data_IF_937770937112
#
_entry.id   IF_937770937112
#
_cell.length_a   1.000
_cell.length_b   1.000
_cell.length_c   1.000
_cell.angle_alpha   90.00
_cell.angle_beta   90.00
_cell.angle_gamma   90.00
#
_symmetry.space_group_name_H-M   'P 1'
#
loop_
_entity.id
_entity.type
_entity.pdbx_description
1 polymer ?
#
# COMPACT_ATOMS: atom_id res chain seq x y z
N UNK A 1 -2.32 -29.48 -1.85
CA UNK A 1 -3.56 -29.45 -1.06
C UNK A 1 -3.16 -30.08 0.49
N UNK A 2 -3.52 -29.08 1.33
CA UNK A 2 -3.42 -29.02 3.04
C UNK A 2 -4.62 -30.18 3.41
N UNK A 3 -5.17 -30.97 2.81
CA UNK A 3 -6.05 -32.00 3.39
C UNK A 3 -5.50 -33.08 4.54
N UNK A 4 -4.30 -33.68 3.82
CA UNK A 4 -4.35 -34.65 5.02
C UNK A 4 -2.71 -33.75 5.92
N UNK A 5 -2.04 -32.85 5.34
CA UNK A 5 -1.24 -31.85 5.89
C UNK A 5 -2.03 -31.24 7.23
N UNK A 6 -3.01 -31.04 7.21
CA UNK A 6 -3.77 -30.46 8.44
C UNK A 6 -4.08 -31.79 9.34
N UNK A 7 -4.07 -32.96 8.85
CA UNK A 7 -4.32 -34.00 10.50
C UNK A 7 -3.28 -34.27 11.09
N UNK A 8 -2.01 -33.56 11.63
CA UNK A 8 -1.41 -33.46 12.37
C UNK A 8 -1.46 -32.07 13.52
N UNK A 9 -2.97 -31.31 12.92
CA UNK A 9 -3.25 -30.39 13.52
C UNK A 9 -3.89 -30.82 14.82
N UNK A 10 -4.12 -30.04 15.76
CA UNK A 10 -5.53 -30.77 16.64
C UNK A 10 -6.88 -30.39 16.45
N UNK A 11 -6.96 -29.66 14.83
CA UNK A 11 -8.05 -28.87 15.05
C UNK A 11 -9.22 -29.57 13.73
N UNK A 12 -8.23 -29.94 12.71
CA UNK A 12 -8.67 -30.83 11.52
C UNK A 12 -9.07 -32.56 11.52
N UNK A 13 -9.76 -32.64 11.65
CA UNK A 13 -10.30 -34.09 12.13
C UNK A 13 -10.58 -34.97 10.72
N UNK A 14 -10.48 -36.48 10.95
CA UNK A 14 -11.48 -37.49 9.69
C UNK A 14 -12.59 -38.13 10.55
N UNK A 15 -13.54 -38.03 9.80
CA UNK A 15 -14.04 -39.54 10.35
C UNK A 15 -14.11 -40.80 8.73
N UNK A 16 -13.54 -41.90 9.65
CA UNK A 16 -12.61 -42.56 8.67
C UNK A 16 -14.27 -43.74 8.68
N UNK A 17 -14.27 -44.58 7.61
CA UNK A 17 -15.54 -45.31 7.07
C UNK A 17 -14.67 -46.43 8.07
N UNK A 18 -15.92 -47.30 8.21
CA UNK A 18 -15.90 -48.43 9.05
C UNK A 18 -15.13 -49.57 8.30
N UNK A 19 -14.02 -49.95 9.18
CA UNK A 19 -12.74 -51.24 8.27
C UNK A 19 -12.48 -50.75 7.55
N UNK A 20 -11.79 -49.41 7.36
CA UNK A 20 -10.79 -48.65 6.74
C UNK A 20 -9.16 -48.09 7.35
N UNK A 21 -9.55 -48.49 8.71
CA UNK A 21 -9.06 -47.90 9.71
C UNK A 21 -7.23 -47.97 9.12
N UNK A 22 -7.04 -49.24 9.56
CA UNK A 22 -5.92 -49.62 8.54
C UNK A 22 -5.30 -49.11 7.40
N UNK A 23 -6.30 -49.35 6.67
CA UNK A 23 -6.18 -48.71 5.33
C UNK A 23 -5.70 -47.37 5.54
N UNK A 24 -6.50 -46.35 5.73
CA UNK A 24 -6.40 -45.06 6.57
C UNK A 24 -4.98 -44.27 6.99
N UNK A 25 -4.69 -45.06 7.69
CA UNK A 25 -3.49 -44.83 9.06
C UNK A 25 -2.09 -44.74 7.85
N UNK A 26 -2.18 -45.84 7.14
CA UNK A 26 -1.06 -45.60 5.96
C UNK A 26 -0.98 -44.40 4.86
N UNK A 27 -1.87 -44.01 4.86
CA UNK A 27 -2.09 -42.65 4.09
C UNK A 27 -1.51 -41.63 4.62
N UNK A 28 -0.10 -40.98 4.05
CA UNK A 28 0.50 -39.81 4.28
C UNK A 28 0.32 -38.74 3.60
N UNK A 29 -0.24 -38.91 2.26
CA UNK A 29 -0.14 -37.99 1.11
C UNK A 29 -1.88 -38.70 0.35
N UNK A 30 -2.13 -37.06 -0.77
CA UNK A 30 -3.31 -37.25 -1.64
C UNK A 30 -2.39 -38.02 -3.02
N UNK A 31 -1.14 -38.58 -3.02
CA UNK A 31 -0.82 -39.00 -4.40
C UNK A 31 -1.03 -40.39 -5.40
N UNK A 32 -2.86 -40.11 -4.73
CA UNK A 32 -3.64 -41.04 -5.49
C UNK A 32 -4.73 -40.50 -6.34
N UNK A 33 -5.41 -39.17 -6.37
CA UNK A 33 -6.22 -38.94 -6.65
C UNK A 33 -7.19 -38.47 -5.49
N UNK A 34 -8.38 -38.40 -5.71
CA UNK A 34 -9.57 -37.69 -4.74
C UNK A 34 -10.25 -39.09 -4.31
N UNK A 35 -9.76 -40.20 -5.64
CA UNK A 35 -9.96 -41.40 -4.97
C UNK A 35 -9.87 -42.16 -4.02
N UNK A 36 -8.91 -42.38 -3.25
CA UNK A 36 -8.12 -42.56 -2.30
C UNK A 36 -8.83 -41.88 -0.50
N UNK A 37 -9.26 -40.71 -1.01
CA UNK A 37 -10.20 -39.55 0.13
C UNK A 37 -11.41 -40.36 -0.01
N UNK A 38 -11.99 -40.42 -0.94
CA UNK A 38 -13.55 -41.32 -1.06
C UNK A 38 -13.68 -42.77 -0.26
N UNK A 39 -12.70 -43.65 -0.68
CA UNK A 39 -12.61 -45.21 -0.11
C UNK A 39 -12.48 -45.02 1.06
N UNK A 40 -11.63 -43.96 1.64
CA UNK A 40 -11.46 -44.20 3.09
C UNK A 40 -11.94 -43.58 4.15
N UNK A 41 -12.28 -42.22 3.79
CA UNK A 41 -13.19 -40.88 4.64
C UNK A 41 -14.57 -41.02 4.24
N UNK A 42 -15.81 -40.85 5.47
CA UNK A 42 -16.58 -40.38 5.00
C UNK A 42 -16.80 -38.68 5.30
N UNK A 43 -16.10 -38.10 5.77
CA UNK A 43 -15.96 -36.77 5.96
C UNK A 43 -14.94 -35.98 6.56
N UNK A 44 -14.44 -35.37 6.69
CA UNK A 44 -13.87 -34.11 7.38
C UNK A 44 -14.30 -32.82 7.76
N UNK A 45 -14.12 -32.86 9.13
CA UNK A 45 -14.47 -31.79 10.34
C UNK A 45 -13.80 -31.31 11.16
N UNK A 46 -13.77 -30.10 11.64
CA UNK A 46 -13.27 -28.84 12.54
C UNK A 46 -12.96 -29.68 13.65
N UNK A 47 -12.21 -29.38 14.78
CA UNK A 47 -12.75 -30.12 16.46
C UNK A 47 -14.00 -28.45 16.65
N UNK A 48 -14.69 -29.04 17.64
CA UNK A 48 -15.72 -28.40 18.40
C UNK A 48 -15.60 -26.82 18.34
N UNK A 49 -14.06 -26.89 18.91
CA UNK A 49 -14.00 -25.26 20.05
C UNK A 49 -13.52 -24.95 18.50
N UNK A 50 -12.85 -25.34 17.02
CA UNK A 50 -12.44 -24.22 16.06
C UNK A 50 -13.94 -23.88 15.44
N UNK A 51 -14.61 -25.20 15.17
CA UNK A 51 -16.24 -25.11 14.39
C UNK A 51 -16.91 -24.25 15.13
N UNK A 52 -17.09 -24.01 16.90
CA UNK A 52 -17.60 -22.76 17.38
C UNK A 52 -16.51 -21.81 17.20
N UNK A 53 -15.37 -21.22 16.79
CA UNK A 53 -14.49 -20.00 15.95
C UNK A 53 -15.25 -19.50 15.10
N UNK A 54 -14.99 -20.66 13.96
CA UNK A 54 -15.65 -20.32 12.60
C UNK A 54 -17.10 -19.85 12.46
N UNK A 55 -17.49 -20.30 13.24
CA UNK A 55 -18.85 -20.43 13.34
C UNK A 55 -19.97 -18.90 13.89
N UNK A 56 -18.78 -17.85 14.43
CA UNK A 56 -18.94 -16.68 15.09
C UNK A 56 -18.02 -15.63 13.88
N UNK A 57 -19.07 -14.63 13.46
CA UNK A 57 -18.47 -13.95 12.55
C UNK A 57 -17.35 -13.20 12.96
N UNK A 58 -17.49 -12.72 13.66
CA UNK A 58 -16.36 -11.79 14.26
C UNK A 58 -14.86 -12.65 14.39
N UNK A 59 -14.87 -13.88 14.84
CA UNK A 59 -13.63 -15.02 15.09
C UNK A 59 -13.43 -15.30 13.67
N UNK A 60 -14.46 -15.73 12.88
CA UNK A 60 -14.08 -15.76 11.44
C UNK A 60 -13.39 -14.81 10.77
N UNK A 61 -13.40 -13.51 10.79
CA UNK A 61 -13.03 -12.08 10.54
C UNK A 61 -11.46 -12.01 10.81
N UNK A 62 -10.96 -12.39 12.25
CA UNK A 62 -10.11 -12.12 12.91
C UNK A 62 -9.15 -13.53 12.66
N UNK A 63 -9.72 -14.71 12.29
CA UNK A 63 -9.02 -16.23 11.87
C UNK A 63 -8.18 -15.84 10.25
N UNK A 64 -9.12 -15.29 9.72
CA UNK A 64 -9.11 -15.31 8.08
C UNK A 64 -7.95 -13.82 7.56
N UNK A 65 -8.06 -13.08 8.42
CA UNK A 65 -7.19 -12.15 8.65
C UNK A 65 -5.90 -12.26 9.16
N UNK A 66 -5.99 -13.05 9.93
CA UNK A 66 -4.29 -13.69 10.59
C UNK A 66 -3.78 -14.71 9.32
N UNK A 67 -4.38 -15.63 9.08
CA UNK A 67 -4.62 -16.68 8.37
C UNK A 67 -3.89 -15.40 6.56
N UNK A 68 -4.60 -14.70 6.31
CA UNK A 68 -4.08 -13.64 5.34
C UNK A 68 -3.11 -12.92 5.22
N UNK A 69 -2.64 -12.72 6.62
CA UNK A 69 -1.11 -12.06 7.30
C UNK A 69 -0.15 -13.42 7.29
N UNK A 70 -0.17 -14.42 7.82
CA UNK A 70 0.75 -15.40 7.76
C UNK A 70 1.35 -16.00 6.49
N UNK A 71 -0.45 -16.13 5.46
CA UNK A 71 0.06 -16.43 4.01
C UNK A 71 1.00 -15.63 3.59
N UNK A 72 1.04 -14.12 3.58
CA UNK A 72 1.54 -12.96 2.76
C UNK A 72 3.10 -13.16 3.70
N UNK A 73 3.25 -13.75 4.91
CA UNK A 73 4.43 -13.12 5.48
C UNK A 73 5.61 -14.57 5.36
N UNK A 74 4.77 -15.60 4.85
CA UNK A 74 5.65 -16.84 4.64
C UNK A 74 6.51 -16.94 3.77
N UNK A 75 6.37 -16.23 2.82
CA UNK A 75 7.34 -16.11 1.72
C UNK A 75 8.32 -14.82 1.48
N UNK A 76 8.79 -14.98 3.13
CA UNK A 76 10.01 -14.08 3.53
C UNK A 76 10.55 -14.47 5.00
N UNK A 77 11.53 -15.62 5.18
CA UNK A 77 11.73 -15.16 6.73
C UNK A 77 12.49 -14.28 7.33
N UNK A 78 12.86 -13.44 7.00
CA UNK A 78 13.74 -12.67 7.60
C UNK A 78 13.00 -11.18 7.41
N UNK A 79 11.93 -10.43 8.29
CA UNK A 79 12.17 -9.43 8.33
C UNK A 79 11.04 -8.86 9.57
N UNK A 80 11.70 -8.82 10.61
CA UNK A 80 11.35 -8.10 11.85
C UNK A 80 10.54 -6.68 11.66
N UNK A 81 9.58 -6.29 11.84
CA UNK A 81 8.82 -5.05 12.31
C UNK A 81 8.91 -4.13 10.91
N UNK A 82 8.77 -4.48 9.71
CA UNK A 82 9.21 -3.88 8.93
C UNK A 82 7.64 -4.10 8.04
N UNK A 83 7.30 -2.54 7.33
CA UNK A 83 6.33 -2.85 6.55
C UNK A 83 6.42 -3.81 5.31
N UNK A 84 5.65 -4.70 5.05
CA UNK A 84 6.16 -5.32 4.10
C UNK A 84 5.03 -4.61 3.02
N UNK A 85 5.87 -4.10 2.31
CA UNK A 85 5.66 -3.93 1.04
C UNK A 85 4.72 -4.77 0.23
N UNK A 86 3.99 -4.14 -0.45
CA UNK A 86 3.20 -4.62 -1.70
C UNK A 86 3.95 -5.38 -2.97
N UNK A 87 3.82 -6.44 -3.37
CA UNK A 87 4.71 -7.03 -4.62
C UNK A 87 4.49 -6.85 -5.98
N UNK A 88 4.98 -6.53 -6.94
CA UNK A 88 5.45 -6.00 -8.44
C UNK A 88 3.73 -6.64 -9.00
N UNK A 89 2.87 -7.59 -8.39
CA UNK A 89 1.68 -8.04 -9.04
C UNK A 89 0.43 -7.45 -8.15
N UNK A 90 0.45 -6.36 -7.47
CA UNK A 90 -0.59 -5.66 -6.68
C UNK A 90 -1.58 -4.90 -7.00
N UNK A 91 -1.21 -4.43 -8.64
CA UNK A 91 -1.90 -3.57 -9.08
C UNK A 91 -2.83 -4.46 -10.22
N UNK A 92 -2.65 -6.09 -10.36
CA UNK A 92 -3.54 -6.35 -10.78
C UNK A 92 -3.76 -6.04 -12.40
N UNK A 93 -2.85 -5.34 -12.56
CA UNK A 93 -2.62 -5.32 -14.65
C UNK A 93 -3.79 -3.79 -14.77
N UNK A 94 -4.21 -2.66 -13.56
CA UNK A 94 -5.11 -1.60 -13.75
C UNK A 94 -3.86 -0.80 -12.81
N UNK A 95 -4.08 0.61 -13.29
CA UNK A 95 -3.49 1.39 -12.85
C UNK A 95 -4.37 2.36 -11.94
N UNK A 96 -3.79 3.01 -10.56
CA UNK A 96 -3.93 3.62 -9.74
C UNK A 96 -5.96 4.23 -10.51
N UNK A 97 -6.33 4.50 -10.40
CA UNK A 97 -7.74 5.26 -10.54
C UNK A 97 -8.78 5.99 -9.10
N UNK A 98 -8.75 7.21 -9.01
CA UNK A 98 -9.64 8.29 -8.49
C UNK A 98 -11.00 7.70 -7.70
N UNK A 99 -11.51 7.04 -8.82
CA UNK A 99 -12.86 6.68 -9.20
C UNK A 99 -12.84 5.62 -8.25
N UNK A 100 -12.12 4.62 -8.18
CA UNK A 100 -12.03 3.13 -7.83
C UNK A 100 -11.83 3.45 -6.17
N UNK A 101 -10.87 4.21 -5.88
CA UNK A 101 -10.03 4.95 -5.02
C UNK A 101 -11.26 5.23 -4.05
N UNK A 102 -12.17 6.40 -4.06
CA UNK A 102 -13.51 6.45 -3.78
C UNK A 102 -14.39 6.01 -3.37
N UNK A 103 -14.80 5.09 -3.84
CA UNK A 103 -15.89 3.83 -4.14
C UNK A 103 -15.56 2.77 -2.94
N UNK A 104 -13.98 2.49 -2.99
CA UNK A 104 -13.16 1.85 -2.13
C UNK A 104 -13.58 2.34 -0.44
N UNK A 105 -13.19 3.61 -0.50
CA UNK A 105 -12.70 4.34 0.74
C UNK A 105 -14.19 4.70 0.79
N UNK A 106 -15.38 4.79 0.47
CA UNK A 106 -16.78 5.20 0.23
C UNK A 106 -17.74 3.75 1.22
N UNK A 107 -17.12 2.47 0.80
CA UNK A 107 -17.50 1.30 0.99
C UNK A 107 -17.41 1.06 2.53
N UNK A 108 -15.81 1.52 3.09
CA UNK A 108 -15.50 1.21 4.31
C UNK A 108 -15.79 2.10 5.28
N UNK A 109 -16.25 3.58 4.70
CA UNK A 109 -16.83 4.29 5.70
C UNK A 109 -18.20 3.98 6.27
N UNK A 110 -19.18 2.94 4.75
CA UNK A 110 -20.52 3.13 5.00
C UNK A 110 -20.37 1.71 5.64
N UNK A 111 -19.43 0.48 5.81
CA UNK A 111 -19.17 -0.58 6.89
C UNK A 111 -19.17 -0.09 8.00
N UNK A 112 -18.20 0.77 8.45
CA UNK A 112 -18.09 1.10 10.00
C UNK A 112 -19.54 1.89 10.52
N UNK A 113 -19.75 2.93 9.52
CA UNK A 113 -21.02 3.25 10.38
C UNK A 113 -21.94 2.29 10.48
N UNK A 114 -22.04 1.53 9.51
CA UNK A 114 -23.32 0.28 9.90
C UNK A 114 -22.60 -0.78 11.54
N UNK A 115 -21.67 -0.14 11.40
CA UNK A 115 -21.11 -1.02 12.90
C UNK A 115 -20.55 -2.89 12.01
N UNK A 116 -20.55 -3.13 10.89
CA UNK A 116 -20.29 -3.90 10.10
C UNK A 116 -18.56 -3.86 10.73
N UNK A 117 -17.57 -5.43 10.76
CA UNK A 117 -16.45 -5.25 10.49
C UNK A 117 -15.95 -5.05 9.43
N UNK A 118 -14.43 -5.40 9.02
CA UNK A 118 -13.95 -4.74 7.60
C UNK A 118 -14.75 -5.54 6.88
N UNK A 119 -14.46 -4.67 5.48
CA UNK A 119 -15.57 -4.95 4.30
C UNK A 119 -14.96 -6.41 3.72
N UNK A 120 -15.80 -7.02 3.58
CA UNK A 120 -15.22 -8.44 3.03
C UNK A 120 -15.40 -8.20 1.28
N UNK A 121 -14.99 -9.32 0.50
CA UNK A 121 -14.72 -8.75 -1.19
C UNK A 121 -16.57 -8.76 -1.45
N UNK A 122 -17.24 -9.27 -0.66
CA UNK A 122 -18.33 -9.80 -1.41
C UNK A 122 -19.27 -7.90 -1.18
N UNK A 123 -19.15 -8.12 0.18
CA UNK A 123 -19.86 -6.38 0.37
C UNK A 123 -19.19 -5.24 -0.63
N UNK A 124 -17.97 -5.41 -0.45
CA UNK A 124 -16.88 -4.86 -1.76
C UNK A 124 -17.67 -4.78 -2.75
N UNK A 125 -18.29 -5.72 -3.26
CA UNK A 125 -18.71 -6.13 -5.01
C UNK A 125 -19.60 -5.38 -4.75
N UNK A 126 -20.92 -5.39 -3.71
CA UNK A 126 -22.37 -4.94 -3.68
C UNK A 126 -22.22 -3.91 -3.76
N UNK A 127 -21.32 -2.57 -2.93
CA UNK A 127 -21.53 -1.41 -2.84
C UNK A 127 -20.48 -0.82 -3.99
N UNK A 128 -19.88 -1.42 -4.32
CA UNK A 128 -19.32 -0.57 -6.07
C UNK A 128 -19.24 -1.04 -7.33
N UNK A 129 -19.07 -0.48 -8.17
CA UNK A 129 -19.13 -0.68 -9.31
C UNK A 129 -18.24 -1.51 -9.94
N UNK A 130 -16.99 -2.01 -9.25
CA UNK A 130 -16.04 -2.39 -9.52
C UNK A 130 -15.96 -3.77 -10.04
N UNK A 131 -15.21 -4.46 -10.67
CA UNK A 131 -14.77 -5.98 -11.08
C UNK A 131 -13.93 -6.63 -9.82
N UNK A 132 -14.20 -7.57 -10.01
CA UNK A 132 -13.41 -8.58 -9.06
C UNK A 132 -12.15 -7.66 -8.67
N UNK A 133 -10.99 -7.68 -9.95
CA UNK A 133 -9.95 -7.80 -10.08
C UNK A 133 -9.78 -6.36 -9.54
N UNK A 134 -10.35 -5.54 -10.27
CA UNK A 134 -10.37 -3.63 -9.65
C UNK A 134 -10.47 -3.36 -8.25
N UNK A 135 -11.58 -4.40 -7.42
CA UNK A 135 -11.50 -4.18 -6.43
C UNK A 135 -10.34 -4.87 -5.44
N UNK A 136 -10.03 -5.90 -5.83
CA UNK A 136 -9.02 -6.30 -5.29
C UNK A 136 -7.37 -5.36 -5.66
N UNK A 137 -7.14 -4.50 -6.99
CA UNK A 137 -6.57 -3.60 -7.28
C UNK A 137 -6.61 -2.19 -6.23
N UNK A 138 -8.30 -2.03 -6.29
CA UNK A 138 -8.11 -0.37 -5.74
C UNK A 138 -8.00 -0.62 -4.07
N UNK A 139 -8.30 -1.72 -3.71
CA UNK A 139 -8.03 -1.90 -2.33
C UNK A 139 -6.74 -1.85 -1.83
N UNK A 140 -5.43 -2.22 -3.05
CA UNK A 140 -4.35 -2.47 -2.78
C UNK A 140 -3.53 -0.65 -2.72
N UNK A 141 -4.20 -0.08 -3.76
CA UNK A 141 -4.15 1.43 -3.61
C UNK A 141 -4.00 1.67 -2.56
N UNK A 142 -5.73 1.94 -2.29
CA UNK A 142 -6.20 2.38 -1.10
C UNK A 142 -5.11 2.35 0.33
N UNK A 143 -4.47 1.06 0.91
CA UNK A 143 -3.58 0.31 1.53
C UNK A 143 -2.41 1.37 1.47
N UNK A 144 -2.10 1.18 -0.12
CA UNK A 144 -0.22 1.40 -0.45
C UNK A 144 -0.37 3.18 -0.38
N UNK A 145 -1.43 4.23 -0.68
CA UNK A 145 -1.72 5.29 -0.60
C UNK A 145 -1.83 6.13 0.73
N UNK A 146 -2.02 4.93 1.69
CA UNK A 146 -2.37 5.57 3.13
C UNK A 146 -3.83 6.01 3.63
N UNK A 147 -4.92 5.78 2.79
CA UNK A 147 -5.93 5.46 3.03
C UNK A 147 -7.00 4.78 3.99
N UNK A 148 -5.96 3.72 3.72
CA UNK A 148 -6.70 2.81 4.88
C UNK A 148 -5.60 1.72 5.29
N UNK A 149 -5.34 1.33 6.88
CA UNK A 149 -4.15 0.85 6.83
C UNK A 149 -4.57 -1.05 6.80
N UNK A 150 -3.18 -1.43 6.85
CA UNK A 150 -3.24 -3.16 6.95
C UNK A 150 -4.39 -3.53 7.36
N UNK A 151 -4.56 -3.58 8.41
CA UNK A 151 -6.01 -4.26 9.73
C UNK A 151 -7.37 -3.74 9.02
N UNK A 152 -7.69 -3.23 7.81
CA UNK A 152 -8.62 -2.36 7.47
C UNK A 152 -9.16 -1.46 8.09
N UNK A 153 -8.68 -0.80 9.10
CA UNK A 153 -9.32 0.50 9.63
C UNK A 153 -8.92 1.73 8.46
N UNK A 154 -9.75 3.06 8.45
CA UNK A 154 -9.56 3.77 7.74
C UNK A 154 -8.29 4.36 8.41
N UNK A 155 -7.67 5.27 8.04
CA UNK A 155 -6.64 6.63 8.31
C UNK A 155 -6.99 7.79 8.30
N UNK A 156 -6.55 8.56 9.36
CA UNK A 156 -6.99 10.12 9.70
C UNK A 156 -7.00 10.87 8.43
N UNK A 157 -5.65 10.27 7.22
CA UNK A 157 -5.97 10.72 6.09
C UNK A 157 -7.08 10.32 5.12
N UNK A 158 -7.57 8.94 5.54
CA UNK A 158 -8.57 8.92 4.75
C UNK A 158 -10.17 9.18 5.05
N UNK A 159 -10.53 9.68 6.30
CA UNK A 159 -11.49 10.20 7.13
C UNK A 159 -11.46 11.66 6.46
N UNK A 160 -10.52 12.80 6.68
CA UNK A 160 -10.29 13.47 6.15
C UNK A 160 -10.21 14.40 4.43
N UNK A 161 -9.69 12.95 3.90
CA UNK A 161 -9.97 12.61 2.25
C UNK A 161 -11.41 12.47 2.14
N UNK A 162 -12.51 11.61 2.49
CA UNK A 162 -13.56 11.67 2.24
C UNK A 162 -14.49 12.68 2.83
N UNK A 163 -14.20 13.37 4.04
CA UNK A 163 -15.36 14.52 4.20
C UNK A 163 -14.78 15.73 3.23
N UNK A 164 -13.86 15.94 2.58
CA UNK A 164 -13.65 16.78 2.08
C UNK A 164 -13.05 17.29 0.51
N UNK A 165 -12.75 16.16 0.44
CA UNK A 165 -12.44 15.63 -1.08
C UNK A 165 -12.74 14.66 -1.44
N UNK A 166 -14.25 14.00 -1.72
CA UNK A 166 -14.56 12.81 -1.73
C UNK A 166 -14.21 12.52 -3.08
N UNK A 167 -13.81 12.88 -4.07
CA UNK A 167 -13.58 12.40 -5.53
C UNK A 167 -12.03 12.54 -5.51
N UNK A 168 -11.68 12.77 -4.91
CA UNK A 168 -9.88 12.65 -4.46
C UNK A 168 -9.36 13.65 -6.13
N UNK A 169 -9.76 14.41 -6.23
CA UNK A 169 -9.58 15.56 -7.26
C UNK A 169 -8.75 16.98 -6.72
N UNK A 170 -8.71 17.13 -5.65
CA UNK A 170 -7.90 18.23 -5.58
C UNK A 170 -5.98 17.81 -5.13
N UNK A 171 -5.54 19.18 -5.41
CA UNK A 171 -3.84 18.34 -5.81
C UNK A 171 -3.27 18.07 -4.49
N UNK A 172 -3.99 19.00 -3.52
CA UNK A 172 -3.29 18.30 -1.65
C UNK A 172 -3.43 16.47 -1.64
N UNK A 173 -4.23 16.48 -2.40
CA UNK A 173 -4.62 14.44 -1.81
C UNK A 173 -4.05 14.28 -2.89
N UNK A 174 -4.17 14.31 -4.19
CA UNK A 174 -2.94 13.83 -4.77
C UNK A 174 -1.38 13.94 -4.70
N UNK A 175 -1.42 14.95 -4.05
CA UNK A 175 0.29 14.49 -3.58
C UNK A 175 0.48 14.05 -2.06
N UNK A 176 -0.32 13.67 -1.92
CA UNK A 176 -0.98 13.05 -0.16
C UNK A 176 -0.56 11.08 -1.01
N UNK A 177 -1.72 10.96 -1.90
CA UNK A 177 -1.63 9.70 -2.27
C UNK A 177 -0.23 9.44 -3.07
N UNK A 178 0.59 10.20 -3.76
CA UNK A 178 1.53 10.19 -4.91
C UNK A 178 2.84 9.65 -3.38
N UNK A 179 2.67 10.40 -2.62
CA UNK A 179 3.87 10.61 -1.04
C UNK A 179 3.67 9.20 -1.19
N UNK A 180 2.22 8.60 -0.09
CA UNK A 180 2.37 7.21 0.71
C UNK A 180 3.09 6.13 -0.06
N UNK A 181 2.47 6.29 -1.26
CA UNK A 181 2.12 4.81 -2.68
C UNK A 181 4.11 5.03 -2.75
N UNK A 182 4.61 6.07 -2.64
CA UNK A 182 6.02 5.94 -2.86
C UNK A 182 7.06 6.19 -1.04
N UNK A 183 6.83 5.53 -0.30
CA UNK A 183 7.47 5.93 0.66
C UNK A 183 7.68 4.86 1.64
N UNK A 184 9.29 4.36 2.09
CA UNK A 184 9.25 3.38 2.36
C UNK A 184 8.47 3.04 3.71
N UNK A 185 8.47 3.50 4.87
CA UNK A 185 7.77 3.13 5.68
C UNK A 185 5.95 2.28 5.39
N UNK A 186 5.69 2.85 4.35
CA UNK A 186 4.26 2.66 4.36
C UNK A 186 4.03 1.34 3.44
N UNK A 187 2.61 1.26 3.00
CA UNK A 187 2.28 -0.03 2.53
C UNK A 187 2.44 -0.60 1.00
N UNK A 188 2.80 0.83 0.46
CA UNK A 188 3.29 1.16 -1.37
C UNK A 188 3.95 -0.27 -2.02
N UNK A 189 4.13 -0.20 -2.89
CA UNK A 189 5.08 -1.04 -3.75
C UNK A 189 6.49 -0.90 -3.61
N UNK A 190 7.53 -1.66 -3.44
CA UNK A 190 8.99 -1.46 -3.39
C UNK A 190 9.34 -0.48 -4.48
N UNK A 191 9.25 -1.25 -5.29
CA UNK A 191 9.55 -0.73 -6.55
C UNK A 191 9.02 0.90 -7.38
N UNK A 192 7.64 1.27 -6.71
CA UNK A 192 7.19 2.32 -7.23
C UNK A 192 8.37 3.59 -6.51
N UNK A 193 8.26 3.85 -5.19
CA UNK A 193 9.30 4.73 -4.67
C UNK A 193 10.56 4.96 -5.39
N UNK A 194 10.92 3.41 -5.52
CA UNK A 194 12.59 3.24 -6.40
C UNK A 194 12.21 3.93 -7.45
N UNK A 195 11.07 3.69 -8.38
CA UNK A 195 11.41 4.21 -9.89
C UNK A 195 10.94 5.36 -9.85
N UNK A 196 10.08 6.49 -9.08
CA UNK A 196 9.86 7.82 -8.90
C UNK A 196 11.55 8.29 -8.77
N UNK A 197 12.15 8.05 -7.40
CA UNK A 197 13.80 8.29 -7.25
C UNK A 197 14.54 8.31 -7.86
N UNK A 198 14.41 7.03 -9.01
CA UNK A 198 15.46 7.34 -10.03
C UNK A 198 15.56 7.34 -11.65
N UNK A 199 14.47 7.34 -11.59
CA UNK A 199 13.81 7.53 -13.19
C UNK A 199 13.03 8.66 -13.50
N UNK A 200 12.38 8.78 -12.54
CA UNK A 200 11.06 10.13 -13.00
C UNK A 200 12.04 11.42 -12.95
N UNK A 201 13.06 11.80 -13.59
CA UNK A 201 14.03 12.97 -14.33
C UNK A 201 13.28 14.00 -15.00
N UNK A 202 12.92 15.23 -14.47
CA UNK A 202 12.43 16.49 -15.07
C UNK A 202 13.33 16.19 -16.53
N UNK A 203 12.60 16.32 -17.59
CA UNK A 203 13.05 16.53 -18.50
C UNK A 203 13.53 15.24 -19.83
N UNK A 204 13.31 13.94 -18.65
CA UNK A 204 13.58 12.89 -19.51
C UNK A 204 12.46 12.16 -19.85
N UNK A 205 12.73 11.13 -21.20
CA UNK A 205 11.56 10.66 -22.03
C UNK A 205 11.60 9.22 -21.03
N UNK A 206 10.89 8.53 -20.95
CA UNK A 206 10.77 7.21 -20.13
C UNK A 206 9.33 6.08 -21.35
N UNK A 207 10.40 5.00 -21.31
CA UNK A 207 9.02 3.90 -22.11
C UNK A 207 8.85 3.38 -21.01
N UNK A 208 8.05 2.22 -21.68
CA UNK A 208 7.45 1.10 -20.62
C UNK A 208 8.58 -0.15 -20.71
N UNK A 209 9.18 -0.30 -21.14
CA UNK A 209 10.09 -1.28 -20.83
C UNK A 209 11.31 -0.77 -20.38
N UNK A 210 12.14 -0.19 -20.78
CA UNK A 210 13.27 0.78 -19.06
C UNK A 210 12.67 0.46 -18.20
N UNK A 211 11.45 1.29 -17.88
CA UNK A 211 10.73 0.83 -16.36
C UNK A 211 10.42 -0.84 -15.92
N UNK A 212 10.04 -0.84 -17.21
CA UNK A 212 10.46 -2.67 -16.91
C UNK A 212 11.51 -3.69 -15.97
N UNK A 213 12.06 -3.10 -17.02
CA UNK A 213 13.91 -3.22 -16.83
C UNK A 213 14.56 -3.28 -15.19
N UNK A 214 13.98 -1.67 -15.36
CA UNK A 214 14.48 -1.01 -13.58
C UNK A 214 13.53 -2.13 -12.59
N UNK A 215 12.17 -2.46 -13.03
CA UNK A 215 11.69 -2.60 -11.82
C UNK A 215 11.90 -4.32 -11.53
N UNK A 216 12.35 -4.76 -12.41
CA UNK A 216 12.81 -6.16 -12.72
C UNK A 216 14.44 -6.30 -11.97
N UNK A 217 15.39 -5.08 -11.85
CA UNK A 217 16.70 -5.00 -11.45
C UNK A 217 16.01 -4.96 -9.91
N UNK A 218 15.50 -3.82 -9.56
CA UNK A 218 15.04 -3.27 -8.34
C UNK A 218 13.97 -4.84 -7.47
N UNK A 219 13.53 -5.32 -7.47
CA UNK A 219 12.97 -6.77 -7.14
C UNK A 219 13.58 -7.72 -7.00
N UNK A 220 15.26 -8.08 -8.28
CA UNK A 220 15.82 -9.11 -7.88
C UNK A 220 17.07 -8.57 -6.83
N UNK A 221 17.06 -7.30 -6.69
CA UNK A 221 17.69 -6.60 -5.62
C UNK A 221 17.52 -6.55 -4.42
N UNK A 222 15.79 -6.66 -4.02
CA UNK A 222 15.64 -6.51 -3.06
C UNK A 222 14.93 -8.50 -2.31
N UNK A 223 15.51 -9.07 -3.31
CA UNK A 223 15.74 -10.37 -3.18
C UNK A 223 14.39 -11.27 -3.46
N UNK A 224 13.32 -10.30 -3.83
CA UNK A 224 11.98 -10.99 -4.33
C UNK A 224 12.16 -12.21 -5.40
N UNK A 225 11.56 -13.06 -5.53
CA UNK A 225 11.57 -14.47 -6.33
C UNK A 225 11.43 -13.60 -7.70
N UNK A 226 12.23 -14.21 -8.78
CA UNK A 226 11.70 -14.02 -9.88
C UNK A 226 10.67 -14.34 -10.78
N UNK A 227 10.16 -13.39 -11.13
CA UNK A 227 8.87 -13.27 -11.94
C UNK A 227 9.32 -13.66 -13.82
N UNK A 228 7.73 -13.81 -14.45
CA UNK A 228 7.88 -13.68 -15.44
C UNK A 228 8.00 -11.93 -16.07
N UNK A 229 8.98 -11.82 -16.84
CA UNK A 229 9.15 -10.28 -17.25
C UNK A 229 7.89 -9.68 -17.71
N UNK A 230 6.80 -9.87 -18.36
CA UNK A 230 5.61 -9.64 -18.47
C UNK A 230 5.31 -8.78 -17.33
N UNK A 231 5.00 -9.64 -16.22
CA UNK A 231 4.94 -9.16 -14.73
C UNK A 231 5.36 -7.45 -14.68
N UNK A 232 6.62 -7.23 -15.13
CA UNK A 232 6.89 -6.16 -14.48
C UNK A 232 6.70 -5.25 -15.99
N UNK A 233 6.63 -5.65 -17.30
CA UNK A 233 5.64 -4.52 -17.97
C UNK A 233 4.55 -4.50 -17.66
N UNK A 234 3.60 -5.22 -16.54
CA UNK A 234 2.20 -4.96 -15.99
C UNK A 234 2.47 -3.45 -15.17
N UNK A 235 3.12 -4.22 -14.42
CA UNK A 235 3.68 -3.25 -12.99
C UNK A 235 4.38 -1.86 -13.98
N UNK A 236 4.56 -1.66 -15.16
CA UNK A 236 5.20 -0.79 -15.68
C UNK A 236 3.79 0.33 -16.37
N UNK A 237 3.16 -0.71 -16.67
CA UNK A 237 1.98 -0.03 -17.19
C UNK A 237 0.90 0.46 -16.25
N UNK A 238 0.66 -0.41 -14.99
CA UNK A 238 0.04 0.43 -13.92
C UNK A 238 0.49 1.72 -13.22
N UNK A 239 2.39 1.99 -13.36
CA UNK A 239 2.97 2.88 -12.41
C UNK A 239 2.65 4.06 -13.93
N UNK A 240 3.54 4.02 -14.91
CA UNK A 240 2.82 5.19 -16.26
C UNK A 240 1.57 5.69 -16.38
N UNK A 241 0.75 4.52 -15.98
CA UNK A 241 -0.66 4.90 -16.33
C UNK A 241 -1.01 5.61 -15.34
N UNK A 242 -0.73 5.20 -14.17
CA UNK A 242 -1.35 6.08 -12.82
C UNK A 242 -1.30 7.49 -12.84
N UNK A 243 0.15 8.09 -13.80
CA UNK A 243 0.73 9.46 -13.73
C UNK A 243 0.05 10.30 -15.29
N UNK A 244 -0.41 9.51 -15.75
CA UNK A 244 -0.72 10.04 -17.01
C UNK A 244 -2.84 10.03 -17.70
N UNK A 245 -3.30 9.23 -16.84
CA UNK A 245 -4.59 9.08 -17.24
C UNK A 245 -5.70 10.02 -16.20
N UNK A 246 -6.53 10.69 -16.88
CA UNK A 246 -7.45 11.59 -16.42
C UNK A 246 -7.66 11.13 -14.96
N UNK A 247 -8.63 9.76 -14.91
CA UNK A 247 -8.80 9.53 -13.37
C UNK A 247 -7.51 8.71 -12.39
N UNK A 248 -6.37 9.02 -13.16
CA UNK A 248 -5.69 8.60 -11.66
C UNK A 248 -4.71 10.56 -11.67
N UNK A 249 -3.18 10.11 -11.59
CA UNK A 249 -2.54 11.42 -10.56
C UNK A 249 -2.78 12.35 -11.63
N UNK A 250 -2.65 12.71 -13.01
CA UNK A 250 -2.51 13.02 -13.70
C UNK A 250 -2.46 14.53 -13.24
N UNK A 251 -3.13 15.51 -12.33
CA UNK A 251 -3.17 16.80 -12.21
C UNK A 251 -1.95 17.34 -11.37
N UNK A 252 -0.98 15.91 -11.22
CA UNK A 252 0.46 15.94 -10.25
C UNK A 252 1.28 17.16 -12.02
N UNK A 253 0.88 16.19 -12.85
CA UNK A 253 2.21 16.76 -14.10
C UNK A 253 3.32 16.56 -14.22
N UNK A 254 2.97 15.57 -13.45
CA UNK A 254 4.28 14.51 -13.08
C UNK A 254 4.82 13.79 -14.55
N UNK A 255 4.00 13.15 -15.61
CA UNK A 255 4.19 12.71 -16.75
C UNK A 255 2.84 13.31 -17.54
N UNK A 256 3.61 13.72 -19.05
CA UNK A 256 2.76 14.00 -19.98
C UNK A 256 2.94 12.67 -20.97
N UNK A 257 1.75 12.49 -21.76
CA UNK A 257 1.80 11.25 -22.66
C UNK A 257 0.63 10.15 -22.53
N UNK A 258 1.13 9.16 -23.26
CA UNK A 258 2.27 8.82 -24.02
C UNK A 258 1.99 9.27 -25.30
N UNK A 259 3.28 9.85 -26.18
CA UNK A 259 3.42 10.06 -27.25
C UNK A 259 4.51 9.09 -27.92
N UNK A 260 4.07 8.30 -29.08
CA UNK A 260 5.07 7.29 -29.81
C UNK A 260 5.80 6.47 -28.64
N UNK A 261 4.45 5.92 -27.62
CA UNK A 261 5.20 5.05 -26.91
C UNK A 261 6.01 5.79 -25.73
N UNK A 262 6.15 6.64 -25.67
CA UNK A 262 6.90 7.51 -24.46
C UNK A 262 6.56 8.62 -24.06
N UNK A 263 6.85 8.77 -22.06
CA UNK A 263 6.16 9.62 -21.57
C UNK A 263 7.34 10.56 -21.22
N UNK A 264 6.64 11.57 -21.20
CA UNK A 264 8.04 12.67 -20.64
C UNK A 264 7.85 13.12 -19.48
N UNK A 265 8.90 13.10 -18.49
CA UNK A 265 8.94 14.06 -16.91
C UNK A 265 8.71 15.25 -17.50
N UNK A 266 7.55 15.86 -16.66
CA UNK A 266 7.59 17.26 -16.70
C UNK A 266 7.88 17.67 -15.26
N UNK A 267 7.67 19.21 -14.77
CA UNK A 267 7.79 20.10 -13.91
C UNK A 267 6.26 19.73 -13.42
N UNK A 268 6.70 19.07 -12.16
CA UNK A 268 4.93 18.88 -11.65
C UNK A 268 4.48 20.41 -10.75
N UNK A 269 3.26 19.96 -10.55
CA UNK A 269 2.12 21.47 -10.46
C UNK A 269 3.02 21.47 -8.44
N UNK A 270 2.76 22.61 -8.09
CA UNK A 270 3.60 23.13 -6.98
C UNK A 270 3.15 22.47 -5.65
N UNK A 271 3.90 21.98 -5.32
CA UNK A 271 3.17 21.40 -3.37
C UNK A 271 2.37 22.32 -3.11
N UNK A 272 1.04 22.06 -2.79
CA UNK A 272 0.51 22.83 -1.48
C UNK A 272 1.17 23.04 -0.33
N UNK A 273 1.20 23.96 0.17
CA UNK A 273 2.02 24.35 1.90
C UNK A 273 1.47 22.91 2.66
N UNK A 274 0.13 23.20 2.83
CA UNK A 274 -0.66 22.03 4.29
C UNK A 274 -0.15 21.11 3.39
N UNK A 275 0.03 20.37 2.26
CA UNK A 275 -0.25 19.15 1.87
C UNK A 275 1.60 19.26 2.10
N UNK A 276 2.21 19.85 2.24
CA UNK A 276 4.08 19.38 2.37
C UNK A 276 4.22 19.72 3.76
N UNK A 277 3.35 20.40 4.26
CA UNK A 277 3.03 20.20 6.12
C UNK A 277 3.15 18.78 6.30
N UNK A 278 1.76 18.08 6.15
CA UNK A 278 1.42 16.53 6.36
C UNK A 278 2.41 16.10 5.69
N UNK A 279 2.92 15.83 4.79
CA UNK A 279 4.80 15.30 4.39
C UNK A 279 5.27 15.51 5.10
N UNK A 280 5.78 16.71 5.36
CA UNK A 280 7.09 16.43 6.19
C UNK A 280 6.48 15.98 7.84
N UNK A 281 5.71 16.49 8.36
CA UNK A 281 5.09 15.63 10.07
C UNK A 281 5.08 14.02 9.61
N UNK A 282 4.85 13.40 8.68
CA UNK A 282 4.83 11.88 8.64
C UNK A 282 5.93 11.14 8.05
N UNK A 283 6.76 12.25 7.45
CA UNK A 283 8.08 11.40 6.97
C UNK A 283 9.12 11.76 8.46
N UNK A 284 8.95 12.86 9.15
CA UNK A 284 9.59 13.35 10.83
C UNK A 284 9.27 12.17 11.32
N UNK A 285 7.79 11.72 11.27
CA UNK A 285 7.76 11.18 12.69
C UNK A 285 8.00 9.23 12.10
N UNK A 286 8.09 8.87 11.36
CA UNK A 286 8.75 7.51 10.64
C UNK A 286 10.13 7.71 10.92
N UNK A 287 11.21 8.55 10.12
CA UNK A 287 12.27 9.02 10.41
C UNK A 287 13.05 9.22 11.54
N UNK A 288 12.28 10.24 12.25
CA UNK A 288 13.01 10.95 13.43
C UNK A 288 11.81 11.01 14.66
N UNK A 289 11.44 9.73 14.74
CA UNK A 289 10.25 9.72 15.83
C UNK A 289 10.43 10.45 17.55
N UNK A 290 11.76 10.46 17.94
CA UNK A 290 12.10 11.49 19.02
C UNK A 290 13.09 12.42 18.68
N UNK A 291 13.17 13.29 17.64
CA UNK A 291 13.45 14.09 17.35
C UNK A 291 13.09 15.61 17.21
N UNK A 292 12.80 16.28 17.78
CA UNK A 292 12.55 18.20 17.54
C UNK A 292 13.47 18.49 16.69
N UNK A 293 14.41 18.67 16.89
CA UNK A 293 15.84 19.10 15.92
C UNK A 293 16.25 18.34 14.78
N UNK A 294 16.42 18.53 13.81
CA UNK A 294 17.98 17.39 12.45
C UNK A 294 18.40 18.22 12.10
N UNK A 295 19.49 17.58 11.55
CA UNK A 295 20.34 18.68 10.34
C UNK A 295 19.35 18.94 8.96
N UNK A 296 19.45 19.60 8.78
CA UNK A 296 19.15 20.68 7.60
C UNK A 296 19.65 19.45 6.07
N UNK A 297 20.53 19.08 6.16
CA UNK A 297 21.23 18.06 5.23
C UNK A 297 20.74 16.22 5.18
N UNK A 298 20.21 16.20 6.96
CA UNK A 298 19.53 15.23 6.96
C UNK A 298 17.96 14.79 5.71
N UNK A 299 17.62 15.87 5.65
CA UNK A 299 16.30 16.41 5.15
C UNK A 299 16.64 16.63 3.48
N UNK A 300 17.52 16.94 3.30
CA UNK A 300 17.54 18.07 1.65
C UNK A 300 18.52 16.58 0.89
N UNK A 301 18.98 15.64 1.30
CA UNK A 301 20.26 14.56 1.27
C UNK A 301 19.18 13.28 1.43
N UNK A 302 18.24 13.41 1.75
CA UNK A 302 17.27 11.81 2.23
C UNK A 302 16.53 11.75 0.68
N UNK A 303 15.65 10.73 0.75
CA UNK A 303 14.95 10.21 -0.45
C UNK A 303 13.61 11.05 -0.61
N UNK A 304 13.47 12.14 0.29
CA UNK A 304 12.04 12.80 0.50
C UNK A 304 12.06 13.70 -0.93
N UNK A 305 13.01 14.88 -1.20
CA UNK A 305 13.28 15.89 -2.12
C UNK A 305 13.22 15.15 -3.25
N UNK A 306 13.48 13.34 -3.76
CA UNK A 306 13.37 13.13 -4.91
C UNK A 306 12.06 11.94 -5.45
N UNK A 307 11.04 11.46 -4.09
CA UNK A 307 10.31 10.88 -4.18
C UNK A 307 8.98 12.50 -4.55
N UNK A 308 9.36 13.76 -4.27
CA UNK A 308 8.41 14.97 -4.26
C UNK A 308 8.91 15.49 -5.62
N UNK A 309 10.25 15.39 -6.50
CA UNK A 309 10.64 15.68 -7.78
C UNK A 309 10.93 17.13 -7.02
N UNK A 310 11.27 17.41 -6.70
CA UNK A 310 12.15 19.07 -5.46
C UNK A 310 13.44 18.75 -5.77
N UNK A 311 14.25 19.66 -6.49
CA UNK A 311 15.91 19.80 -6.23
C UNK A 311 15.82 20.86 -5.23
N UNK A 312 17.31 20.51 -4.62
CA UNK A 312 17.45 20.77 -3.25
C UNK A 312 17.19 22.61 -3.32
N UNK A 313 16.82 23.53 -4.05
CA UNK A 313 16.32 24.53 -3.94
C UNK A 313 14.98 25.09 -3.82
N UNK A 314 14.15 23.65 -4.37
CA UNK A 314 12.83 23.26 -4.18
C UNK A 314 12.33 23.07 -3.03
N UNK A 315 12.90 22.21 -2.70
CA UNK A 315 12.87 21.74 -1.51
C UNK A 315 12.91 22.88 -0.23
N UNK A 316 14.17 23.84 -0.41
CA UNK A 316 14.14 24.60 0.61
C UNK A 316 13.41 25.50 0.67
N UNK A 317 12.91 25.54 -0.52
CA UNK A 317 11.87 27.16 -0.81
C UNK A 317 10.78 26.55 0.32
N UNK A 318 10.00 25.08 0.13
CA UNK A 318 9.29 24.82 0.97
C UNK A 318 9.46 25.00 2.25
N UNK A 319 10.52 24.08 2.60
CA UNK A 319 11.22 24.70 4.23
C UNK A 319 10.91 26.07 4.86
N UNK A 320 11.00 27.36 3.80
CA UNK A 320 11.14 28.70 4.09
C UNK A 320 9.72 28.79 3.95
N UNK A 321 8.47 28.28 2.89
CA UNK A 321 7.54 28.89 3.31
C UNK A 321 7.01 28.37 4.74
N UNK A 322 6.89 26.82 5.48
CA UNK A 322 6.57 26.35 6.68
C UNK A 322 7.40 27.29 7.75
N UNK A 323 8.49 27.92 7.43
CA UNK A 323 8.97 28.75 8.23
C UNK A 323 8.71 30.46 8.30
N UNK A 324 7.64 30.50 7.63
CA UNK A 324 7.72 31.63 7.24
C UNK A 324 6.67 32.36 8.43
N UNK A 325 6.48 33.37 9.15
CA UNK A 325 5.85 33.74 10.49
C UNK A 325 4.40 33.49 10.63
N UNK A 326 3.83 33.95 9.84
CA UNK A 326 2.44 33.07 9.60
C UNK A 326 1.87 31.96 9.57
N UNK A 327 2.66 30.59 9.31
CA UNK A 327 2.77 29.19 9.67
C UNK A 327 3.70 28.90 10.88
N UNK A 328 4.43 29.16 11.20
CA UNK A 328 5.63 29.07 11.93
C UNK A 328 5.76 27.61 12.45
N UNK A 329 5.79 26.79 11.36
CA UNK A 329 5.56 25.13 11.74
C UNK A 329 6.83 24.25 12.00
N UNK A 330 7.89 24.86 11.23
CA UNK A 330 9.71 24.65 11.40
C UNK A 330 10.10 26.12 11.72
N UNK A 331 10.72 26.16 12.27
CA UNK A 331 12.26 27.09 12.69
C UNK A 331 13.60 26.32 11.88
N UNK A 332 13.98 27.00 10.95
CA UNK A 332 15.51 27.16 10.93
C UNK A 332 16.71 27.81 11.44
N UNK A 333 17.40 26.69 12.27
CA UNK A 333 18.57 27.11 13.04
C UNK A 333 19.67 27.70 12.35
N UNK A 334 20.64 28.54 12.13
CA UNK A 334 21.76 28.91 10.87
C UNK A 334 22.80 28.89 11.84
N UNK A 335 22.71 29.13 13.00
CA UNK A 335 23.62 29.35 13.92
C UNK A 335 24.49 28.04 14.28
N UNK A 336 24.47 26.87 13.25
CA UNK A 336 24.72 25.38 14.13
C UNK A 336 25.18 25.35 12.61
N UNK A 337 26.21 24.52 12.37
CA UNK A 337 26.97 23.55 11.61
C UNK A 337 27.09 22.35 11.75
N UNK A 338 26.00 21.75 10.98
CA UNK A 338 25.66 22.36 9.65
C UNK A 338 23.84 22.69 10.35
N UNK A 339 23.06 23.51 9.46
CA UNK A 339 22.22 24.25 9.79
C UNK A 339 21.39 23.29 10.15
N UNK A 340 20.18 23.56 11.00
CA UNK A 340 19.53 22.69 11.83
C UNK A 340 18.08 23.48 11.31
N UNK A 341 16.94 22.13 11.40
CA UNK A 341 15.39 22.52 11.46
C UNK A 341 15.20 21.97 12.75
N UNK A 342 14.11 23.17 13.56
CA UNK A 342 13.13 22.08 14.08
C UNK A 342 12.15 22.53 14.09
N UNK A 343 11.36 21.22 14.09
CA UNK A 343 9.72 21.10 14.44
C UNK A 343 9.22 21.78 15.38
N UNK A 344 7.92 22.82 15.02
CA UNK A 344 7.23 23.21 16.01
C UNK A 344 5.72 22.32 16.31
N UNK A 345 5.61 21.31 15.86
CA UNK A 345 4.35 20.68 15.79
C UNK A 345 4.94 19.48 17.13
N UNK A 346 4.00 19.24 17.85
CA UNK A 346 3.80 18.09 18.98
C UNK A 346 3.38 17.25 18.48
N UNK A 347 1.94 17.43 17.59
CA UNK A 347 1.33 16.15 16.94
C UNK A 347 0.99 16.81 15.81
N UNK A 348 0.81 15.59 14.61
CA UNK A 348 0.50 15.69 13.51
C UNK A 348 -0.93 16.37 13.42
N UNK A 349 -2.04 15.66 14.41
CA UNK A 349 -3.45 15.82 14.18
C UNK A 349 -3.92 17.24 13.18
N UNK A 350 -3.56 18.58 13.99
CA UNK A 350 -3.66 19.70 13.48
C UNK A 350 -3.19 20.06 12.02
N UNK A 351 -2.34 19.18 11.46
CA UNK A 351 -1.50 19.45 10.02
C UNK A 351 -2.78 19.08 9.48
N UNK A 352 -2.97 17.55 9.68
CA UNK A 352 -3.90 16.95 8.70
C UNK A 352 -5.53 17.77 8.55
N UNK A 353 -5.96 18.43 10.18
CA UNK A 353 -7.03 19.10 10.01
C UNK A 353 -6.68 20.60 9.05
N UNK A 354 -5.70 21.17 9.17
CA UNK A 354 -5.80 21.71 8.34
C UNK A 354 -5.44 21.90 6.56
N UNK A 355 -5.37 20.43 6.45
CA UNK A 355 -5.17 20.19 4.51
C UNK A 355 -5.28 20.70 4.14
N UNK A 356 -6.74 21.08 4.39
CA UNK A 356 -8.03 21.71 2.97
C UNK A 356 -8.11 23.46 3.39
N UNK A 357 -7.54 23.82 4.67
CA UNK A 357 -8.08 24.96 5.17
C UNK A 357 -7.51 26.22 4.56
#
# INVERSE_FOLDING_TARGET
MPFFHLRGSYFWNHKVLPNRETGYNILTTSGGGSKRIIENIEYAYFSDDVWILINNDNSLCDITSTIMLILNNQNSPNAEAGSQKLKTSFSESFRMSRSGLSQILSAFISSEKNKLSIPTETFLKEYTTLGQNQVIANLNYARGSGLIKRNGEITNFGYIVYDNDPSLSRIETQWLLHYFISVEHELGPEFWGKTIANRFLIGNALNKKEIAEFIFSASIEAGEKQLAFGTYEVAATSLLGSYSANDGLVKLGILEGPEKNSYMVRTPQTIPTNAFACILADYWQANFPSSASIDEEQLTKSNLPKLLLLGVDGFNAKLAELAAPQLGLVQRQRRFDPPQILRRWTDKEPLWTALYA
#
